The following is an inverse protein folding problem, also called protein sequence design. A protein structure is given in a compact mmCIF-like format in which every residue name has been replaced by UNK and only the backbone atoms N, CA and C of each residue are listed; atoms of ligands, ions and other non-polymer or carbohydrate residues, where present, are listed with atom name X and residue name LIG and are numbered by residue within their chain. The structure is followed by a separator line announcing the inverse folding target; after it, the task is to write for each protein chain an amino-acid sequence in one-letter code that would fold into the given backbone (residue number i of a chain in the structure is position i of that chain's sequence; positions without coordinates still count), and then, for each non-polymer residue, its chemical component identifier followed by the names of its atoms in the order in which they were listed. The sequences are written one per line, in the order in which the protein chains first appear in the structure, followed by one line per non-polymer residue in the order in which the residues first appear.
data_IF_511661192277
#
_entry.id   IF_511661192277
#
_cell.length_a   1.000
_cell.length_b   1.000
_cell.length_c   1.000
_cell.angle_alpha   90.00
_cell.angle_beta   90.00
_cell.angle_gamma   90.00
#
_symmetry.space_group_name_H-M   'P 1'
#
loop_
_entity.id
_entity.type
_entity.pdbx_description
1 polymer ?
#
# COMPACT_ATOMS: atom_id res chain seq x y z
N UNK A 1 -0.31 -9.70 -5.31
CA UNK A 1 1.07 -9.28 -4.83
C UNK A 1 1.87 -8.74 -5.50
N UNK A 2 0.72 -7.84 -6.98
CA UNK A 2 1.02 -7.26 -7.91
C UNK A 2 0.26 -5.97 -7.78
N UNK A 3 0.86 -5.32 -7.06
CA UNK A 3 0.23 -4.11 -6.47
C UNK A 3 1.44 -2.54 -6.67
N UNK A 4 0.81 -1.45 -7.11
CA UNK A 4 1.74 -0.40 -6.93
C UNK A 4 1.04 0.46 -5.76
N UNK A 5 2.68 0.07 -4.85
CA UNK A 5 2.03 0.75 -3.48
C UNK A 5 2.84 1.91 -3.18
N UNK A 6 2.55 2.91 -2.63
CA UNK A 6 2.89 3.84 -2.06
C UNK A 6 2.41 4.80 -0.62
N UNK A 7 3.32 4.86 0.23
CA UNK A 7 3.07 5.50 1.48
C UNK A 7 2.67 6.91 1.75
N UNK A 8 1.93 7.36 2.23
CA UNK A 8 1.78 8.76 2.61
C UNK A 8 1.62 9.06 4.11
N UNK A 9 3.17 9.32 4.57
CA UNK A 9 3.60 9.70 6.07
C UNK A 9 2.83 11.13 6.40
N UNK A 10 2.10 11.08 7.16
CA UNK A 10 1.74 12.45 7.94
C UNK A 10 2.55 12.97 9.39
N UNK A 11 3.16 13.67 9.11
CA UNK A 11 3.29 14.39 10.94
C UNK A 11 2.64 14.73 11.81
N UNK A 12 2.74 13.66 12.62
CA UNK A 12 1.72 14.27 14.22
C UNK A 12 2.06 14.66 15.04
N UNK A 13 3.86 14.70 15.43
CA UNK A 13 4.71 15.57 16.26
C UNK A 13 6.58 15.06 16.34
N UNK A 14 6.95 15.84 17.49
CA UNK A 14 8.24 15.74 17.03
C UNK A 14 9.13 14.38 17.93
N UNK A 15 8.38 13.15 18.00
CA UNK A 15 8.89 12.07 19.09
C UNK A 15 9.77 12.44 20.51
N UNK A 16 10.50 11.34 21.17
CA UNK A 16 10.80 11.44 22.55
C UNK A 16 12.11 12.45 22.14
N UNK A 17 12.80 12.53 20.78
CA UNK A 17 14.02 13.03 20.77
C UNK A 17 14.92 14.69 20.65
N UNK A 18 13.27 14.73 20.78
CA UNK A 18 13.74 16.70 20.30
C UNK A 18 13.34 17.43 22.02
N UNK A 19 14.92 18.38 21.86
CA UNK A 19 15.17 18.64 23.14
C UNK A 19 13.91 19.79 24.13
N UNK A 20 13.00 20.17 23.37
CA UNK A 20 11.78 20.74 23.95
C UNK A 20 10.78 19.85 24.23
N UNK A 21 10.59 18.51 24.20
CA UNK A 21 9.39 17.83 23.96
C UNK A 21 8.78 17.67 25.35
N UNK A 22 9.27 18.76 26.18
CA UNK A 22 8.67 18.35 27.94
C UNK A 22 7.08 18.55 28.27
N UNK A 23 6.66 17.87 28.26
CA UNK A 23 5.19 17.99 28.47
C UNK A 23 4.77 17.73 27.22
N UNK A 24 4.46 16.53 26.56
CA UNK A 24 3.35 16.38 25.40
C UNK A 24 2.11 17.12 25.52
N UNK A 25 1.68 17.57 25.22
CA UNK A 25 0.27 18.15 24.86
C UNK A 25 -0.37 17.04 24.34
N UNK A 26 -0.50 16.34 24.74
CA UNK A 26 -1.86 14.70 23.93
C UNK A 26 -3.00 15.46 23.09
N UNK A 27 -3.20 17.36 23.65
CA UNK A 27 -4.30 17.56 22.91
C UNK A 27 -3.73 18.31 21.52
N UNK A 28 -2.60 18.95 21.91
CA UNK A 28 -1.91 18.95 20.27
C UNK A 28 -1.59 18.13 19.44
N UNK A 29 -1.57 17.13 19.49
CA UNK A 29 -1.03 15.65 18.96
C UNK A 29 -2.44 15.57 18.48
N UNK A 30 -3.52 15.29 19.31
CA UNK A 30 -5.05 15.11 18.81
C UNK A 30 -5.22 15.85 17.76
N UNK A 31 -5.20 16.87 17.78
CA UNK A 31 -5.74 18.38 16.82
C UNK A 31 -5.08 18.24 15.79
N UNK A 32 -3.53 17.79 15.51
CA UNK A 32 -2.48 17.45 14.79
C UNK A 32 -3.24 15.90 13.55
N UNK A 33 -3.71 14.82 14.94
CA UNK A 33 -3.73 13.71 14.04
C UNK A 33 -5.22 13.90 13.64
N UNK A 34 -5.96 14.60 13.76
CA UNK A 34 -7.69 14.67 13.22
C UNK A 34 -7.17 15.65 12.20
N UNK A 35 -6.51 16.48 11.97
CA UNK A 35 -6.81 17.45 10.85
C UNK A 35 -5.94 16.72 9.77
N UNK A 36 -5.00 16.25 10.10
CA UNK A 36 -4.19 14.71 9.35
C UNK A 36 -5.08 13.63 8.47
N UNK A 37 -6.03 13.32 9.21
CA UNK A 37 -7.24 12.35 9.12
C UNK A 37 -8.13 13.26 8.12
N UNK A 38 -8.21 14.45 8.60
CA UNK A 38 -8.90 14.92 7.02
C UNK A 38 -8.44 15.23 5.97
N UNK A 39 -7.16 15.72 6.13
CA UNK A 39 -5.90 16.01 4.53
C UNK A 39 -5.88 14.47 4.15
N UNK A 40 -5.66 13.35 4.97
CA UNK A 40 -5.95 12.29 4.33
C UNK A 40 -7.05 11.40 3.38
N UNK A 41 -8.00 12.14 3.93
CA UNK A 41 -9.77 11.23 3.06
C UNK A 41 -9.53 12.41 1.78
N UNK A 42 -9.46 13.56 2.14
CA UNK A 42 -9.56 14.49 0.63
C UNK A 42 -8.67 14.36 0.15
N UNK A 43 -7.51 13.52 0.02
CA UNK A 43 -6.13 13.26 -0.55
C UNK A 43 -6.77 11.57 -1.38
N UNK A 44 -7.45 10.80 -0.63
CA UNK A 44 -7.29 9.44 -1.00
C UNK A 44 -9.17 10.00 -1.64
N UNK A 45 -9.84 10.82 -1.41
CA UNK A 45 -10.99 10.80 -2.13
C UNK A 45 -11.13 11.37 -3.62
N UNK A 46 -10.02 12.09 -4.00
CA UNK A 46 -9.20 12.53 -5.04
C UNK A 46 -8.72 11.77 -6.33
N UNK A 47 -7.77 10.88 -5.74
CA UNK A 47 -6.86 9.83 -6.15
C UNK A 47 -8.24 9.14 -7.57
N UNK A 48 -9.39 8.72 -7.74
CA UNK A 48 -9.41 8.32 -8.75
C UNK A 48 -10.19 8.86 -10.00
N UNK A 49 -10.47 10.13 -9.73
CA UNK A 49 -10.14 11.40 -10.86
C UNK A 49 -8.87 11.48 -11.48
N UNK A 50 -8.09 11.65 -10.47
CA UNK A 50 -6.62 11.77 -11.20
C UNK A 50 -5.82 10.36 -11.96
N UNK A 51 -6.47 9.52 -11.20
CA UNK A 51 -5.88 8.03 -12.16
C UNK A 51 -6.32 7.89 -12.95
N UNK A 52 -7.87 8.45 -13.20
CA UNK A 52 -8.76 7.82 -14.13
C UNK A 52 -9.16 6.60 -14.22
N UNK A 53 -10.11 6.14 -15.09
CA UNK A 53 -10.85 4.53 -15.30
C UNK A 53 -9.72 3.30 -15.49
N UNK A 54 -8.86 3.72 -16.60
CA UNK A 54 -7.79 3.14 -17.28
C UNK A 54 -6.24 2.70 -15.99
N UNK A 55 -6.18 1.59 -16.14
CA UNK A 55 -5.00 1.33 -15.59
C UNK A 55 -3.50 1.08 -16.35
N UNK A 56 -2.90 1.57 -17.04
CA UNK A 56 -1.89 1.59 -17.99
C UNK A 56 -0.97 0.22 -16.85
N UNK A 57 0.00 -0.28 -17.48
CA UNK A 57 0.65 -0.97 -17.03
C UNK A 57 1.98 -0.06 -16.16
N UNK A 58 2.09 -0.78 -14.94
CA UNK A 58 3.58 0.31 -14.19
C UNK A 58 4.92 0.29 -15.03
N UNK A 59 4.76 1.27 -15.01
CA UNK A 59 5.93 1.75 -15.96
C UNK A 59 7.37 0.75 -14.89
N UNK A 60 7.47 0.75 -13.53
CA UNK A 60 8.90 -0.03 -12.67
C UNK A 60 7.87 -1.05 -12.66
N UNK A 61 7.17 -2.21 -13.40
CA UNK A 61 6.52 -3.50 -13.02
C UNK A 61 5.73 -3.81 -12.19
N UNK A 62 5.52 -3.01 -11.30
CA UNK A 62 4.83 -3.62 -9.88
C UNK A 62 3.80 -4.35 -9.99
N UNK A 63 3.25 -4.45 -10.86
CA UNK A 63 2.01 -4.69 -11.39
C UNK A 63 2.30 -6.63 -12.13
N UNK A 64 3.58 -6.38 -12.74
CA UNK A 64 4.28 -7.73 -12.80
C UNK A 64 5.39 -8.64 -12.35
N UNK A 65 4.74 -7.94 -10.84
CA UNK A 65 6.21 -8.32 -9.62
C UNK A 65 6.26 -10.19 -9.63
N UNK A 66 5.52 -10.71 -10.14
CA UNK A 66 5.37 -12.26 -10.00
C UNK A 66 5.73 -13.08 -11.36
N UNK A 67 6.12 -12.11 -11.70
CA UNK A 67 6.44 -12.71 -13.48
C UNK A 67 7.25 -13.72 -13.72
N UNK A 68 8.43 -13.55 -12.82
CA UNK A 68 9.65 -14.06 -12.60
C UNK A 68 9.40 -14.69 -10.45
N UNK A 69 8.66 -14.58 -10.48
CA UNK A 69 9.22 -14.56 -8.93
C UNK A 69 8.06 -15.94 -7.93
N UNK A 70 7.68 -16.46 -9.15
CA UNK A 70 7.40 -18.18 -8.63
C UNK A 70 8.57 -18.81 -9.01
N UNK A 71 9.12 -19.74 -7.79
CA UNK A 71 9.66 -20.68 -8.03
C UNK A 71 9.98 -21.76 -7.87
N UNK A 72 8.69 -22.02 -7.28
CA UNK A 72 7.90 -23.35 -7.44
C UNK A 72 7.55 -23.93 -8.62
N UNK A 73 8.07 -25.05 -9.23
CA UNK A 73 7.92 -25.58 -11.11
C UNK A 73 6.80 -26.08 -10.70
N UNK A 74 6.41 -26.19 -12.03
CA UNK A 74 5.08 -26.07 -12.31
C UNK A 74 4.26 -28.17 -11.67
N UNK A 75 5.04 -28.24 -12.21
CA UNK A 75 4.87 -29.82 -11.63
C UNK A 75 4.66 -30.46 -10.32
N UNK A 76 5.18 -29.08 -9.70
CA UNK A 76 5.10 -29.32 -7.88
C UNK A 76 4.18 -28.41 -7.26
N UNK A 77 3.22 -28.09 -8.27
CA UNK A 77 2.55 -26.99 -7.83
C UNK A 77 0.79 -27.91 -6.93
N UNK A 78 0.41 -27.84 -5.91
CA UNK A 78 -0.62 -28.67 -5.68
C UNK A 78 -2.08 -27.85 -5.99
N UNK A 79 -2.85 -28.17 -6.85
CA UNK A 79 -3.96 -27.57 -7.01
C UNK A 79 -4.60 -26.78 -6.16
N UNK A 80 -4.63 -27.24 -4.61
CA UNK A 80 -5.11 -26.59 -3.74
C UNK A 80 -4.96 -25.75 -3.08
N UNK A 81 -3.47 -25.75 -3.05
CA UNK A 81 -2.85 -24.28 -2.54
C UNK A 81 -2.72 -23.28 -3.95
N UNK A 82 -2.98 -23.57 -4.99
CA UNK A 82 -2.68 -22.64 -6.40
C UNK A 82 -4.06 -21.78 -6.21
N UNK A 83 -5.32 -22.88 -5.90
CA UNK A 83 -6.91 -22.18 -6.26
C UNK A 83 -6.89 -21.19 -4.98
N UNK A 84 -5.85 -20.96 -3.85
CA UNK A 84 -6.13 -20.24 -2.30
C UNK A 84 -5.39 -19.04 -3.16
N UNK A 85 -4.40 -19.04 -3.88
CA UNK A 85 -3.58 -18.07 -4.35
C UNK A 85 -4.60 -17.26 -5.74
N UNK A 86 -5.44 -17.06 -6.25
CA UNK A 86 -6.37 -16.80 -7.18
C UNK A 86 -6.30 -15.46 -7.32
N UNK A 87 -6.64 -14.88 -5.94
CA UNK A 87 -6.49 -13.20 -5.83
C UNK A 87 -5.10 -12.40 -6.20
N UNK A 88 -3.92 -13.09 -5.71
CA UNK A 88 -3.07 -12.70 -5.31
C UNK A 88 -2.05 -12.72 -6.94
N UNK A 89 -2.21 -14.06 -7.18
CA UNK A 89 -1.17 -14.67 -8.31
C UNK A 89 -1.59 -15.56 -9.26
N UNK A 90 -2.98 -14.99 -9.56
CA UNK A 90 -4.13 -15.85 -10.85
C UNK A 90 -3.71 -15.38 -12.06
N UNK A 91 -2.88 -14.13 -12.83
CA UNK A 91 -2.48 -14.03 -13.59
C UNK A 91 -0.63 -14.95 -13.78
N UNK A 92 -0.57 -15.53 -13.00
CA UNK A 92 0.61 -16.00 -13.42
C UNK A 92 0.78 -17.69 -13.55
N UNK A 93 -0.36 -17.88 -12.34
CA UNK A 93 -0.81 -19.54 -12.24
C UNK A 93 -2.19 -19.96 -12.24
N UNK A 94 -2.88 -18.93 -12.89
CA UNK A 94 -4.28 -19.39 -13.38
C UNK A 94 -4.57 -20.14 -14.97
N UNK A 95 -3.50 -20.24 -15.27
CA UNK A 95 -3.15 -21.23 -16.81
C UNK A 95 -3.76 -22.22 -16.78
#
# INVERSE_FOLDING_TARGET
AELCYASVAMITDYDSWHPQHGEVDITQIIATLTGNADKGRALVSRLPALLGPDRAPCPHGCDRALEYGILTAPDKRDPALVAKLDAVAGRVLGG
#
